data_IF_456025495349
#
_entry.id   IF_456025495349
#
_cell.length_a   1.000
_cell.length_b   1.000
_cell.length_c   1.000
_cell.angle_alpha   90.00
_cell.angle_beta   90.00
_cell.angle_gamma   90.00
#
_symmetry.space_group_name_H-M   'P 1'
#
loop_
_entity.id
_entity.type
_entity.pdbx_description
1 polymer ?
#
# COMPACT_ATOMS: atom_id res chain seq x y z
N UNK A 1 30.79 25.92 1.11
CA UNK A 1 30.80 25.06 0.83
C UNK A 1 29.42 24.58 -0.57
N UNK A 2 29.50 23.66 -1.34
CA UNK A 2 28.67 23.36 -2.33
C UNK A 2 27.95 21.38 -1.96
N UNK A 3 26.84 21.37 -1.50
CA UNK A 3 26.40 20.40 -1.21
C UNK A 3 25.54 20.14 -2.33
N UNK A 4 25.80 18.77 -3.09
CA UNK A 4 24.71 17.79 -3.83
C UNK A 4 24.12 16.77 -3.74
N UNK A 5 23.19 16.46 -3.68
CA UNK A 5 22.19 15.52 -3.87
C UNK A 5 21.97 14.54 -4.86
N UNK A 6 22.58 13.40 -4.95
CA UNK A 6 22.65 12.54 -6.24
C UNK A 6 21.97 11.38 -6.03
N UNK A 7 20.74 10.96 -6.63
CA UNK A 7 20.41 9.46 -6.58
C UNK A 7 18.83 9.53 -5.22
N UNK A 8 18.22 10.39 -4.98
CA UNK A 8 17.73 10.23 -3.69
C UNK A 8 16.60 9.68 -4.05
N UNK A 9 16.06 8.72 -2.92
CA UNK A 9 14.53 7.70 -2.68
C UNK A 9 13.45 9.30 -2.71
N UNK A 10 12.59 9.05 -4.04
CA UNK A 10 11.47 9.36 -4.01
C UNK A 10 10.48 8.79 -2.97
N UNK A 11 9.53 9.66 -2.22
CA UNK A 11 8.50 9.48 -1.66
C UNK A 11 7.29 10.35 -2.06
N UNK A 12 6.33 10.38 -2.08
CA UNK A 12 4.72 10.97 -2.16
C UNK A 12 4.08 10.44 -1.07
N UNK A 13 3.34 11.45 -0.50
CA UNK A 13 2.22 11.35 0.12
C UNK A 13 1.00 12.48 0.13
N UNK A 14 -0.19 11.95 0.06
CA UNK A 14 -1.14 12.57 -0.11
C UNK A 14 -2.44 12.30 0.50
N UNK A 15 -3.37 12.86 0.96
CA UNK A 15 -4.20 12.51 2.03
C UNK A 15 -5.59 12.74 0.78
N UNK A 16 -6.64 11.55 0.77
CA UNK A 16 -7.43 11.02 -0.30
C UNK A 16 -8.68 11.64 0.64
N UNK A 17 -9.91 12.13 -0.10
CA UNK A 17 -11.36 12.32 0.56
C UNK A 17 -11.52 11.40 -0.16
N UNK A 18 -12.14 9.92 1.21
CA UNK A 18 -12.68 9.18 0.93
C UNK A 18 -14.17 9.54 0.89
N UNK A 19 -15.53 9.57 0.73
CA UNK A 19 -16.78 9.48 1.23
C UNK A 19 -17.33 8.45 2.21
N UNK A 20 -18.09 8.79 3.07
CA UNK A 20 -18.79 7.68 3.70
C UNK A 20 -19.39 6.64 3.21
N UNK A 21 -20.02 6.43 2.62
CA UNK A 21 -20.46 5.64 1.31
C UNK A 21 -19.44 4.80 0.61
N UNK A 22 -18.43 5.01 0.40
CA UNK A 22 -17.09 4.67 -0.36
C UNK A 22 -16.35 3.96 0.77
N UNK A 23 -15.99 4.56 1.65
CA UNK A 23 -15.57 3.89 3.29
C UNK A 23 -16.37 2.74 3.56
N UNK A 24 -17.21 2.66 3.64
CA UNK A 24 -18.31 1.48 4.33
C UNK A 24 -18.67 0.06 3.33
N UNK A 25 -18.55 1.03 2.31
CA UNK A 25 -18.55 -0.27 1.30
C UNK A 25 -17.20 -1.27 0.81
N UNK A 26 -15.76 -0.24 1.25
CA UNK A 26 -15.17 -0.84 1.18
C UNK A 26 -14.66 -2.19 2.73
N UNK A 27 -15.14 -1.46 4.05
CA UNK A 27 -15.16 -2.23 4.88
C UNK A 27 -16.40 -3.14 5.20
N UNK A 28 -17.40 -3.30 4.58
CA UNK A 28 -18.42 -4.27 4.45
C UNK A 28 -17.72 -5.50 3.12
N UNK A 29 -17.25 -5.11 2.22
CA UNK A 29 -16.03 -6.25 1.31
C UNK A 29 -14.90 -6.91 2.10
N UNK A 30 -14.41 -6.36 2.89
CA UNK A 30 -13.46 -6.47 4.08
C UNK A 30 -14.28 -7.70 5.00
N UNK A 31 -15.19 -7.87 5.64
CA UNK A 31 -16.09 -8.34 6.65
C UNK A 31 -15.30 -9.76 6.94
N UNK A 32 -15.42 -10.78 5.79
CA UNK A 32 -14.73 -11.72 5.59
C UNK A 32 -13.07 -11.87 5.78
N UNK A 33 -12.70 -11.02 5.61
CA UNK A 33 -10.99 -10.90 5.98
C UNK A 33 -10.96 -10.57 7.06
N UNK A 34 -11.83 -9.80 7.87
CA UNK A 34 -11.29 -9.37 9.22
C UNK A 34 -11.85 -10.81 10.77
N UNK A 35 -13.09 -11.53 9.50
CA UNK A 35 -13.36 -12.57 10.31
C UNK A 35 -12.09 -14.03 10.08
N UNK A 36 -11.70 -13.78 9.00
CA UNK A 36 -10.86 -15.25 8.75
C UNK A 36 -9.05 -14.39 9.42
N UNK A 37 -9.29 -13.31 9.53
CA UNK A 37 -7.56 -12.98 10.55
C UNK A 37 -8.05 -12.74 12.23
N UNK A 38 -9.29 -12.94 12.51
CA UNK A 38 -9.44 -13.18 13.77
C UNK A 38 -9.16 -14.81 13.79
N UNK A 39 -9.85 -15.39 13.47
CA UNK A 39 -9.60 -17.16 13.59
C UNK A 39 -8.13 -17.57 13.13
N UNK A 40 -7.27 -17.17 12.19
CA UNK A 40 -5.99 -16.70 11.92
C UNK A 40 -4.88 -16.53 12.74
N UNK A 41 -4.95 -15.52 13.46
CA UNK A 41 -4.30 -14.68 14.36
C UNK A 41 -3.21 -15.42 14.82
N UNK A 42 -1.37 -14.75 14.67
CA UNK A 42 -0.67 -15.09 15.24
C UNK A 42 -0.03 -14.12 15.72
N UNK A 43 1.05 -14.09 17.40
CA UNK A 43 1.09 -13.18 17.69
C UNK A 43 2.34 -12.68 17.02
N UNK A 44 2.49 -11.24 17.01
CA UNK A 44 3.38 -10.49 16.33
C UNK A 44 3.74 -10.39 14.92
N UNK A 45 2.50 -10.93 14.32
CA UNK A 45 2.41 -10.89 12.57
C UNK A 45 1.14 -9.98 12.24
N UNK A 46 0.90 -9.07 11.45
CA UNK A 46 0.04 -8.81 10.76
C UNK A 46 -0.68 -9.92 10.01
N UNK A 47 -2.20 -9.95 9.72
CA UNK A 47 -2.16 -10.73 8.54
C UNK A 47 -2.87 -9.64 7.38
N UNK A 48 -1.94 -10.33 6.37
CA UNK A 48 -1.75 -9.76 5.09
C UNK A 48 -2.48 -10.68 4.08
N UNK A 49 -3.55 -10.15 2.98
CA UNK A 49 -4.31 -10.65 2.33
C UNK A 49 -3.69 -11.11 0.93
N UNK A 50 -2.03 -11.18 1.03
CA UNK A 50 -1.62 -11.79 -0.44
C UNK A 50 -1.33 -13.33 -0.07
N UNK A 51 -1.50 -13.61 1.48
CA UNK A 51 -0.75 -14.83 1.75
C UNK A 51 -1.61 -15.53 1.86
N UNK A 52 -3.11 -14.89 2.29
CA UNK A 52 -4.27 -15.40 2.72
C UNK A 52 -5.52 -15.80 1.46
N UNK A 53 -5.11 -15.84 0.64
CA UNK A 53 -5.88 -16.23 -0.69
C UNK A 53 -7.23 -14.82 -0.76
N UNK A 54 -6.70 -14.06 -0.33
CA UNK A 54 -8.08 -12.42 0.01
C UNK A 54 -7.54 -11.09 -0.83
N UNK A 55 -6.44 -11.88 -1.85
CA UNK A 55 -5.99 -10.56 -2.83
C UNK A 55 -6.92 -9.77 -3.88
N UNK A 56 -6.01 -9.14 -4.84
CA UNK A 56 -6.89 -9.24 -5.94
C UNK A 56 -8.08 -7.99 -5.91
N UNK A 57 -7.87 -6.72 -4.63
CA UNK A 57 -8.91 -5.65 -4.27
C UNK A 57 -9.13 -4.96 -5.62
N UNK A 58 -8.44 -4.73 -6.22
CA UNK A 58 -8.50 -3.75 -7.51
C UNK A 58 -9.56 -4.20 -8.60
N UNK A 59 -10.09 -5.64 -8.27
CA UNK A 59 -10.98 -6.18 -9.50
C UNK A 59 -12.66 -6.29 -8.74
N UNK A 60 -12.47 -5.72 -7.16
CA UNK A 60 -13.89 -5.87 -6.64
C UNK A 60 -14.29 -4.36 -6.64
N UNK A 61 -15.71 -4.03 -7.04
CA UNK A 61 -16.28 -3.20 -7.11
C UNK A 61 -16.24 -2.06 -6.06
N UNK A 62 -16.00 -2.42 -4.92
CA UNK A 62 -15.90 -1.62 -3.70
C UNK A 62 -14.79 -0.52 -3.70
N UNK A 63 -13.58 -1.15 -4.48
CA UNK A 63 -12.57 -0.52 -4.18
C UNK A 63 -12.24 0.26 -5.52
N UNK A 64 -13.09 0.15 -6.35
CA UNK A 64 -13.12 0.97 -7.84
C UNK A 64 -12.43 2.51 -7.96
N UNK A 65 -13.61 3.29 -6.64
CA UNK A 65 -12.93 4.33 -6.61
C UNK A 65 -11.10 4.36 -6.07
N UNK A 66 -10.73 3.99 -4.87
CA UNK A 66 -9.75 3.95 -4.36
C UNK A 66 -8.29 3.63 -5.83
N UNK A 67 -8.89 2.41 -6.36
CA UNK A 67 -7.94 2.48 -7.56
C UNK A 67 -7.69 3.16 -8.86
N UNK A 68 -8.82 4.25 -8.70
CA UNK A 68 -8.95 5.66 -9.91
C UNK A 68 -8.32 6.31 -8.84
N UNK A 69 -8.00 6.54 -7.57
CA UNK A 69 -7.24 7.82 -7.29
C UNK A 69 -6.20 7.10 -7.15
N UNK A 70 -5.41 5.84 -6.79
CA UNK A 70 -4.38 5.54 -6.89
C UNK A 70 -3.38 5.61 -8.12
N UNK A 71 -4.67 5.12 -9.10
CA UNK A 71 -4.18 5.79 -10.42
C UNK A 71 -3.48 6.53 -11.59
N UNK A 72 -4.24 7.64 -11.11
CA UNK A 72 -4.47 8.95 -11.30
C UNK A 72 -3.18 9.61 -10.46
N UNK A 73 -2.74 8.96 -8.73
CA UNK A 73 -1.54 9.51 -7.91
C UNK A 73 -0.43 8.61 -8.63
N UNK A 74 -0.05 7.64 -8.95
CA UNK A 74 1.01 6.64 -9.74
C UNK A 74 1.11 7.68 -11.22
N UNK A 75 0.57 7.82 -11.47
CA UNK A 75 0.51 8.41 -13.28
C UNK A 75 1.19 10.01 -12.53
N UNK A 76 0.79 11.01 -11.62
CA UNK A 76 1.27 12.41 -11.19
C UNK A 76 2.91 12.26 -10.60
N UNK A 77 3.14 10.78 -9.84
CA UNK A 77 4.18 10.74 -9.28
C UNK A 77 5.16 10.19 -9.85
N UNK A 78 4.81 9.83 -11.37
CA UNK A 78 5.70 9.26 -12.10
C UNK A 78 6.15 10.15 -13.12
N UNK A 79 4.76 11.47 -13.24
CA UNK A 79 5.17 12.44 -14.39
C UNK A 79 6.06 13.71 -13.40
N UNK A 80 6.10 13.81 -11.87
CA UNK A 80 7.24 14.66 -11.03
C UNK A 80 8.34 13.99 -11.33
N UNK A 81 9.08 12.67 -11.55
CA UNK A 81 9.65 12.06 -11.63
C UNK A 81 10.29 12.27 -13.13
N UNK A 82 9.69 12.91 -14.05
CA UNK A 82 10.43 13.50 -14.99
C UNK A 82 9.80 12.05 -16.17
N UNK A 83 9.26 10.85 -16.24
CA UNK A 83 8.67 9.70 -16.72
C UNK A 83 7.76 10.57 -17.68
N UNK A 84 7.72 9.94 -19.27
CA UNK A 84 6.73 10.43 -19.97
C UNK A 84 5.03 9.46 -20.09
N UNK A 85 4.45 9.74 -19.08
CA UNK A 85 3.19 9.09 -18.47
C UNK A 85 2.33 8.85 -20.28
N UNK A 86 2.65 9.23 -21.16
CA UNK A 86 1.74 8.82 -22.24
C UNK A 86 2.21 7.59 -22.73
N UNK A 87 3.74 7.39 -22.59
CA UNK A 87 3.94 6.26 -23.09
C UNK A 87 4.40 5.04 -21.91
N UNK A 88 3.92 5.15 -21.28
CA UNK A 88 3.57 4.18 -20.23
C UNK A 88 2.31 3.50 -19.72
N UNK A 89 2.19 1.95 -19.49
CA UNK A 89 1.20 1.32 -19.12
C UNK A 89 1.10 1.36 -17.86
N UNK A 90 0.11 1.42 -17.04
CA UNK A 90 -0.30 1.54 -15.98
C UNK A 90 -0.96 -0.03 -15.64
N UNK A 91 -0.59 -0.61 -14.69
CA UNK A 91 -1.54 -2.34 -14.33
C UNK A 91 -1.18 -2.44 -12.97
N UNK A 92 -2.16 -2.95 -12.07
CA UNK A 92 -2.41 -3.64 -10.86
C UNK A 92 -1.56 -4.81 -10.91
N UNK A 93 -0.55 -5.34 -10.36
CA UNK A 93 -0.09 -6.37 -10.47
C UNK A 93 -0.55 -6.74 -8.73
N UNK A 94 -0.48 -6.74 -7.98
CA UNK A 94 -1.30 -7.55 -6.66
C UNK A 94 -2.06 -6.10 -6.32
N UNK A 95 -2.98 -6.76 -5.46
CA UNK A 95 -3.39 -5.66 -4.24
C UNK A 95 -4.18 -6.60 -3.05
N UNK A 96 -4.05 -5.97 -1.68
CA UNK A 96 -4.45 -6.83 -0.29
C UNK A 96 -4.77 -6.01 0.65
N UNK A 97 -5.47 -6.49 1.24
CA UNK A 97 -5.57 -5.42 2.64
C UNK A 97 -4.52 -6.31 3.61
N UNK A 98 -4.59 -5.11 4.53
CA UNK A 98 -3.67 -5.67 6.01
C UNK A 98 -3.93 -5.23 7.44
N UNK A 99 -4.15 -6.66 7.85
CA UNK A 99 -4.91 -6.14 9.13
C UNK A 99 -4.32 -6.18 10.01
N UNK A 100 -3.55 -5.12 11.42
CA UNK A 100 -3.12 -5.04 12.03
C UNK A 100 -3.51 -4.91 13.18
N UNK A 101 -3.16 -5.58 14.38
CA UNK A 101 -3.42 -5.12 15.84
C UNK A 101 -2.69 -5.19 16.71
N UNK A 102 -2.63 -4.43 17.97
CA UNK A 102 -1.72 -4.18 19.07
C UNK A 102 -0.34 -5.33 19.05
N UNK A 103 0.61 -4.82 18.91
CA UNK A 103 1.78 -5.79 19.05
C UNK A 103 2.19 -6.79 17.73
N UNK A 104 1.09 -6.11 16.34
CA UNK A 104 1.10 -6.87 15.35
C UNK A 104 2.46 -5.77 14.29
N UNK A 105 3.23 -6.64 13.19
CA UNK A 105 4.12 -6.09 12.26
C UNK A 105 3.83 -6.71 11.46
N UNK A 106 4.60 -6.66 10.19
CA UNK A 106 4.73 -6.54 8.91
C UNK A 106 6.34 -6.73 8.53
N UNK A 107 7.04 -7.66 8.43
CA UNK A 107 8.36 -7.86 8.50
C UNK A 107 8.72 -7.09 7.24
N UNK A 108 10.36 -6.70 7.70
CA UNK A 108 10.94 -5.43 6.23
C UNK A 108 10.74 -6.23 4.85
N UNK A 109 10.44 -6.25 3.82
CA UNK A 109 11.03 -6.52 2.65
C UNK A 109 10.60 -5.79 1.30
N UNK A 110 10.79 -6.30 0.20
CA UNK A 110 10.24 -5.46 -1.29
C UNK A 110 9.66 -6.04 -2.13
N UNK A 111 8.93 -5.14 -2.93
CA UNK A 111 7.84 -6.29 -3.68
C UNK A 111 8.72 -6.24 -4.74
N UNK A 112 8.74 -7.63 -5.47
CA UNK A 112 9.86 -7.90 -6.56
C UNK A 112 8.80 -7.80 -7.58
N UNK A 113 9.18 -7.44 -8.63
CA UNK A 113 8.99 -7.25 -9.98
C UNK A 113 7.62 -5.87 -10.04
N UNK A 114 7.29 -5.22 -8.96
CA UNK A 114 6.60 -3.84 -8.95
C UNK A 114 7.50 -2.70 -9.19
N UNK A 115 7.18 -1.84 -10.04
CA UNK A 115 8.00 -0.37 -10.33
C UNK A 115 7.37 0.40 -9.25
N UNK A 116 6.08 0.38 -8.59
CA UNK A 116 5.61 1.28 -7.60
C UNK A 116 4.70 0.45 -6.49
N UNK A 117 4.80 0.90 -5.63
CA UNK A 117 3.88 0.27 -4.13
C UNK A 117 3.52 1.21 -3.58
N UNK A 118 2.49 1.06 -3.07
CA UNK A 118 1.84 2.40 -2.28
C UNK A 118 0.99 1.17 -1.08
N UNK A 119 0.55 2.30 -0.37
CA UNK A 119 -0.39 2.06 0.95
C UNK A 119 -1.32 3.10 1.31
N UNK A 120 -2.77 2.21 1.49
CA UNK A 120 -3.53 3.64 1.59
C UNK A 120 -4.40 3.13 3.07
N UNK A 121 -4.49 3.91 4.24
CA UNK A 121 -4.72 3.55 5.52
C UNK A 121 -6.43 3.90 5.65
N UNK A 122 -6.93 2.58 5.00
CA UNK A 122 -8.70 2.96 5.65
C UNK A 122 -8.91 2.62 6.54
N UNK A 123 -8.56 2.39 7.86
CA UNK A 123 -8.94 2.49 9.24
C UNK A 123 -8.14 2.48 9.99
N UNK A 124 -7.52 4.01 11.16
CA UNK A 124 -6.22 3.92 12.23
C UNK A 124 -7.00 4.61 13.19
N UNK A 125 -6.49 3.77 14.59
CA UNK A 125 -7.60 4.21 15.44
C UNK A 125 -6.50 5.52 15.96
N UNK A 126 -6.88 6.49 16.70
CA UNK A 126 -6.13 7.50 17.26
C UNK A 126 -5.28 6.91 18.43
N UNK A 127 -3.95 7.30 18.14
CA UNK A 127 -2.96 7.10 18.75
C UNK A 127 -2.30 5.45 18.29
N UNK A 128 -2.88 5.10 17.61
CA UNK A 128 -2.11 3.55 16.64
C UNK A 128 -0.51 3.70 15.87
N UNK A 129 0.60 3.16 16.25
CA UNK A 129 1.60 2.74 15.99
C UNK A 129 1.20 2.18 14.45
N UNK A 130 2.37 1.66 13.79
CA UNK A 130 2.34 0.98 12.45
C UNK A 130 2.68 1.98 11.33
N UNK A 131 3.07 2.66 12.00
CA UNK A 131 4.26 3.39 10.94
C UNK A 131 4.98 2.98 9.47
N UNK A 132 5.40 3.49 8.75
CA UNK A 132 6.07 3.14 7.41
C UNK A 132 7.11 3.25 7.63
N UNK A 133 8.34 2.57 7.42
CA UNK A 133 9.55 2.55 7.73
C UNK A 133 10.18 2.62 6.31
N UNK A 134 10.81 3.00 5.75
CA UNK A 134 12.12 2.82 4.72
C UNK A 134 13.43 2.99 5.64
N UNK A 135 14.07 1.69 5.13
CA UNK A 135 15.09 1.13 5.48
C UNK A 135 16.25 1.20 4.50
N UNK A 136 17.66 1.77 4.33
CA UNK A 136 18.37 2.29 3.40
C UNK A 136 19.14 0.87 3.86
N UNK A 137 19.09 -0.23 2.86
CA UNK A 137 20.21 -1.60 2.70
C UNK A 137 21.62 -1.12 3.05
N UNK A 138 22.46 -1.26 3.41
CA UNK A 138 23.90 -0.70 3.04
C UNK A 138 24.50 -1.17 1.55
N UNK A 139 24.24 -1.99 1.18
CA UNK A 139 24.32 -2.99 0.33
C UNK A 139 23.46 -3.45 -0.53
N UNK A 140 22.71 -2.49 -1.58
CA UNK A 140 21.44 -2.61 -2.29
C UNK A 140 21.00 -3.95 -3.50
N UNK A 141 22.60 -4.62 -3.81
CA UNK A 141 22.69 -5.50 -5.31
C UNK A 141 22.76 -6.84 -4.92
N UNK A 142 22.96 -7.17 -3.33
CA UNK A 142 23.35 -8.80 -3.22
C UNK A 142 22.36 -9.42 -2.99
N UNK A 143 20.80 -9.39 -2.89
CA UNK A 143 19.55 -10.28 -2.89
C UNK A 143 19.21 -11.05 -3.89
#
# INVERSE_FOLDING_TARGET
MNVDAWFPLAVASRELEVSAEARAAMLADLAPSVAQAAAQRRPGVAWTGDVNEAGGLHRRPAFAWLCGEIAREARAFAAVLGCEVERLRFSYLQTWAVLCGPGEAVASHTHRGASLSAVYYLQVPEGAGGELVFECLSQPNWL
#
